data_IF_678332823770
#
_entry.id   IF_678332823770
#
_cell.length_a   1.000
_cell.length_b   1.000
_cell.length_c   1.000
_cell.angle_alpha   90.00
_cell.angle_beta   90.00
_cell.angle_gamma   90.00
#
_symmetry.space_group_name_H-M   'P 1'
#
loop_
_entity.id
_entity.type
_entity.pdbx_description
1 polymer ?
#
# COMPACT_ATOMS: atom_id res chain seq x y z
N UNK A 1 -55.36 -42.37 -52.96
CA UNK A 1 -53.55 -42.28 -51.77
C UNK A 1 -53.54 -41.23 -51.41
N UNK A 2 -53.58 -40.35 -50.22
CA UNK A 2 -53.41 -39.44 -49.73
C UNK A 2 -52.25 -38.92 -49.59
N UNK A 3 -50.86 -38.14 -49.40
CA UNK A 3 -49.97 -38.25 -48.89
C UNK A 3 -50.25 -37.63 -47.81
N UNK A 4 -49.24 -38.43 -46.83
CA UNK A 4 -49.57 -37.90 -45.35
C UNK A 4 -48.26 -37.12 -45.46
N UNK A 5 -47.92 -36.05 -44.70
CA UNK A 5 -47.39 -34.57 -44.27
C UNK A 5 -46.63 -35.14 -42.96
N UNK A 6 -45.35 -35.08 -43.42
CA UNK A 6 -44.67 -35.49 -42.02
C UNK A 6 -44.30 -33.97 -41.16
N UNK A 7 -44.30 -34.11 -40.62
CA UNK A 7 -43.93 -32.15 -39.90
C UNK A 7 -42.89 -32.95 -38.80
N UNK A 8 -41.69 -32.63 -39.12
CA UNK A 8 -40.27 -32.38 -39.03
C UNK A 8 -40.60 -31.07 -37.97
N UNK A 9 -40.47 -31.48 -36.49
CA UNK A 9 -39.92 -30.73 -35.04
C UNK A 9 -38.50 -30.99 -35.07
N UNK A 10 -38.09 -29.13 -35.77
CA UNK A 10 -37.01 -28.82 -34.98
C UNK A 10 -36.76 -29.16 -33.93
N UNK A 11 -36.69 -29.47 -32.52
CA UNK A 11 -36.07 -29.00 -31.37
C UNK A 11 -34.71 -28.40 -31.61
N UNK A 12 -35.08 -27.13 -31.60
CA UNK A 12 -33.59 -26.20 -31.10
C UNK A 12 -33.35 -26.77 -29.48
N UNK A 13 -31.98 -27.12 -29.53
CA UNK A 13 -31.54 -27.82 -28.36
C UNK A 13 -30.96 -25.80 -27.61
N UNK A 14 -31.52 -25.63 -27.10
CA UNK A 14 -30.98 -24.27 -26.33
C UNK A 14 -30.10 -24.97 -25.82
N UNK A 15 -28.48 -24.76 -25.72
CA UNK A 15 -27.55 -24.74 -25.10
C UNK A 15 -27.64 -23.58 -23.91
N UNK A 16 -27.76 -24.27 -22.46
CA UNK A 16 -28.13 -23.83 -21.23
C UNK A 16 -26.50 -22.57 -21.51
N UNK A 17 -27.20 -21.26 -21.56
CA UNK A 17 -26.51 -20.12 -21.46
C UNK A 17 -25.73 -20.42 -19.80
N UNK A 18 -24.16 -21.07 -19.48
CA UNK A 18 -23.81 -20.84 -18.31
C UNK A 18 -23.70 -19.88 -17.81
N UNK A 19 -24.64 -19.19 -16.89
CA UNK A 19 -24.12 -17.89 -16.21
C UNK A 19 -22.70 -18.09 -15.50
N UNK A 20 -21.87 -16.94 -15.80
CA UNK A 20 -20.75 -16.96 -15.36
C UNK A 20 -20.22 -16.86 -13.84
N UNK A 21 -19.79 -17.43 -13.23
CA UNK A 21 -19.40 -18.04 -11.83
C UNK A 21 -18.80 -16.63 -11.42
N UNK A 22 -18.51 -16.05 -10.29
CA UNK A 22 -17.82 -15.02 -9.68
C UNK A 22 -16.45 -14.99 -9.93
N UNK A 23 -15.85 -16.48 -9.73
CA UNK A 23 -14.84 -16.92 -9.82
C UNK A 23 -14.03 -16.41 -11.55
N UNK A 24 -15.01 -16.73 -12.35
CA UNK A 24 -14.56 -16.75 -13.46
C UNK A 24 -14.97 -15.14 -13.86
N UNK A 25 -15.43 -14.51 -13.38
CA UNK A 25 -15.84 -12.88 -14.03
C UNK A 25 -14.59 -12.29 -13.15
N UNK A 26 -14.42 -12.72 -12.03
CA UNK A 26 -12.82 -12.10 -11.08
C UNK A 26 -11.49 -12.43 -11.54
N UNK A 27 -11.74 -13.39 -12.73
CA UNK A 27 -10.61 -14.15 -13.21
C UNK A 27 -10.25 -13.18 -14.79
N UNK A 28 -11.23 -12.90 -15.30
CA UNK A 28 -11.58 -11.65 -16.14
C UNK A 28 -11.20 -10.58 -15.97
N UNK A 29 -11.68 -9.84 -14.80
CA UNK A 29 -11.26 -8.78 -14.22
C UNK A 29 -9.81 -8.66 -14.09
N UNK A 30 -8.92 -9.82 -13.30
CA UNK A 30 -7.50 -9.85 -13.04
C UNK A 30 -6.67 -9.75 -14.81
N UNK A 31 -7.26 -10.42 -15.67
CA UNK A 31 -6.69 -10.55 -17.06
C UNK A 31 -6.89 -9.26 -17.90
N UNK A 32 -7.80 -8.41 -16.95
CA UNK A 32 -7.88 -7.04 -18.10
C UNK A 32 -9.15 -7.24 -18.50
N UNK A 33 -9.57 -7.97 -18.79
CA UNK A 33 -10.67 -7.99 -19.98
C UNK A 33 -12.15 -7.76 -19.22
N UNK A 34 -11.82 -6.48 -18.92
CA UNK A 34 -12.87 -5.36 -18.28
C UNK A 34 -14.40 -5.47 -19.24
N UNK A 35 -14.40 -5.98 -20.06
CA UNK A 35 -15.88 -5.80 -20.70
C UNK A 35 -16.55 -7.19 -20.36
N UNK A 36 -15.77 -8.19 -20.16
CA UNK A 36 -16.19 -9.57 -20.14
C UNK A 36 -16.89 -9.61 -18.40
N UNK A 37 -15.95 -8.83 -17.45
CA UNK A 37 -16.17 -8.73 -16.28
C UNK A 37 -17.09 -8.29 -15.58
N UNK A 38 -17.16 -6.85 -16.55
CA UNK A 38 -18.39 -6.18 -16.29
C UNK A 38 -19.96 -6.25 -16.58
N UNK A 39 -20.06 -7.03 -18.29
CA UNK A 39 -21.08 -7.87 -18.25
C UNK A 39 -21.66 -8.85 -17.37
N UNK A 40 -20.92 -9.75 -16.57
CA UNK A 40 -20.65 -10.96 -15.86
C UNK A 40 -21.18 -10.33 -14.44
N UNK A 41 -20.16 -9.37 -13.99
CA UNK A 41 -20.73 -8.83 -13.02
C UNK A 41 -21.96 -8.27 -12.84
N UNK A 42 -22.57 -7.76 -13.65
CA UNK A 42 -23.83 -7.30 -13.77
C UNK A 42 -24.94 -8.44 -13.20
N UNK A 43 -24.62 -9.60 -14.61
CA UNK A 43 -25.57 -10.14 -14.48
C UNK A 43 -25.65 -11.35 -12.74
N UNK A 44 -24.63 -11.28 -12.43
CA UNK A 44 -24.53 -11.49 -10.85
C UNK A 44 -24.92 -10.95 -9.66
N UNK A 45 -25.09 -9.42 -10.18
CA UNK A 45 -25.39 -8.56 -8.92
C UNK A 45 -26.67 -8.57 -9.07
N UNK A 46 -27.53 -8.56 -10.08
CA UNK A 46 -29.06 -8.20 -10.38
C UNK A 46 -29.20 -9.75 -10.12
N UNK A 47 -28.74 -10.84 -9.74
CA UNK A 47 -29.26 -12.34 -9.10
C UNK A 47 -29.01 -12.09 -8.19
N UNK A 48 -28.45 -11.19 -6.97
CA UNK A 48 -28.17 -10.81 -5.44
C UNK A 48 -26.86 -11.51 -5.10
N UNK A 49 -25.81 -11.33 -5.69
CA UNK A 49 -24.35 -11.85 -5.49
C UNK A 49 -23.65 -10.39 -5.10
N UNK A 50 -23.46 -10.34 -3.71
CA UNK A 50 -23.12 -9.25 -3.44
C UNK A 50 -21.32 -8.97 -3.65
N UNK A 51 -20.77 -9.77 -3.85
CA UNK A 51 -19.44 -10.20 -4.20
C UNK A 51 -19.54 -9.02 -5.43
N UNK A 52 -20.27 -9.27 -6.38
CA UNK A 52 -20.62 -9.00 -7.90
C UNK A 52 -20.93 -7.61 -8.03
N UNK A 53 -21.83 -7.17 -6.80
CA UNK A 53 -22.28 -6.01 -6.34
C UNK A 53 -20.99 -5.61 -5.93
N UNK A 54 -20.07 -5.76 -4.73
CA UNK A 54 -18.54 -5.19 -4.73
C UNK A 54 -17.85 -4.91 -6.03
N UNK A 55 -17.90 -6.08 -7.06
CA UNK A 55 -17.13 -5.73 -8.22
C UNK A 55 -17.32 -4.60 -8.94
N UNK A 56 -18.95 -4.36 -9.27
CA UNK A 56 -19.28 -3.54 -9.76
C UNK A 56 -18.53 -2.11 -9.37
N UNK A 57 -19.08 -1.70 -7.57
CA UNK A 57 -18.55 -0.65 -7.40
C UNK A 57 -17.13 0.00 -7.11
N UNK A 58 -16.70 -1.34 -7.34
CA UNK A 58 -15.31 -0.99 -7.60
C UNK A 58 -14.98 -0.84 -9.08
N UNK A 59 -15.55 -1.01 -10.18
CA UNK A 59 -15.33 -1.17 -11.71
C UNK A 59 -15.50 0.18 -11.99
N UNK A 60 -16.62 0.83 -11.55
CA UNK A 60 -17.62 2.21 -11.80
C UNK A 60 -16.53 3.21 -10.94
N UNK A 61 -15.64 2.92 -9.66
CA UNK A 61 -15.07 4.02 -9.16
C UNK A 61 -13.48 3.78 -9.58
N UNK A 62 -13.32 2.94 -10.43
CA UNK A 62 -12.27 3.00 -11.05
C UNK A 62 -11.58 2.95 -12.76
N UNK A 63 -13.05 3.36 -13.08
CA UNK A 63 -13.21 3.41 -14.51
C UNK A 63 -12.49 2.16 -15.34
N UNK A 64 -13.16 0.88 -15.10
CA UNK A 64 -12.67 -0.30 -15.74
C UNK A 64 -14.41 -0.65 -16.36
N UNK A 65 -13.89 -0.73 -17.98
CA UNK A 65 -14.56 -1.07 -18.74
C UNK A 65 -15.98 -0.15 -18.68
N UNK A 66 -15.93 0.87 -17.72
CA UNK A 66 -17.08 2.45 -18.05
C UNK A 66 -16.37 3.18 -17.36
N UNK A 67 -16.89 4.30 -17.63
CA UNK A 67 -16.59 5.54 -17.45
C UNK A 67 -16.58 5.52 -15.98
N UNK A 68 -15.40 6.68 -15.52
CA UNK A 68 -15.24 6.28 -13.69
C UNK A 68 -17.14 7.13 -13.67
N UNK A 69 -17.70 6.87 -12.66
CA UNK A 69 -18.76 7.35 -11.41
C UNK A 69 -19.06 6.78 -10.41
N UNK A 70 -18.93 7.83 -9.39
CA UNK A 70 -18.61 7.45 -7.98
C UNK A 70 -19.89 7.60 -7.52
N UNK A 71 -21.19 8.55 -8.37
CA UNK A 71 -22.80 8.02 -7.33
C UNK A 71 -23.16 6.23 -7.55
N UNK A 72 -23.02 5.62 -9.21
CA UNK A 72 -22.75 4.52 -9.30
C UNK A 72 -22.28 3.79 -8.17
N UNK A 73 -20.71 3.57 -8.29
CA UNK A 73 -19.98 3.02 -7.32
C UNK A 73 -20.81 3.01 -5.48
N UNK A 74 -21.04 4.45 -5.43
CA UNK A 74 -21.47 4.10 -4.28
C UNK A 74 -22.87 3.03 -3.89
N UNK A 75 -23.86 3.42 -4.94
CA UNK A 75 -25.01 2.63 -4.73
C UNK A 75 -24.94 1.23 -5.03
N UNK A 76 -24.09 0.50 -5.88
CA UNK A 76 -23.24 -0.84 -5.55
C UNK A 76 -22.48 -1.16 -4.72
N UNK A 77 -21.45 -0.32 -4.52
CA UNK A 77 -20.90 -0.75 -2.77
C UNK A 77 -21.49 -0.82 -1.57
N UNK A 78 -22.72 0.44 -1.82
CA UNK A 78 -24.28 0.27 -0.36
C UNK A 78 -24.48 -1.01 -0.22
N UNK A 79 -25.31 -1.34 -1.64
CA UNK A 79 -25.85 -2.78 -1.53
C UNK A 79 -25.25 -3.67 -0.82
N UNK A 80 -23.69 -3.91 -1.44
CA UNK A 80 -23.27 -5.01 -1.00
C UNK A 80 -22.49 -4.75 0.61
N UNK A 81 -22.13 -3.21 0.78
CA UNK A 81 -21.83 -3.50 2.23
C UNK A 81 -23.06 -3.54 3.24
N UNK A 82 -24.13 -3.33 2.83
CA UNK A 82 -25.63 -3.69 3.59
C UNK A 82 -25.58 -5.27 3.81
N UNK A 83 -25.22 -6.17 2.68
CA UNK A 83 -25.09 -7.61 2.79
C UNK A 83 -23.51 -8.07 3.61
N UNK A 84 -23.45 -7.74 4.59
CA UNK A 84 -21.99 -7.79 4.95
C UNK A 84 -20.82 -7.95 4.33
N UNK A 85 -20.94 -7.28 2.89
CA UNK A 85 -19.30 -7.31 2.42
C UNK A 85 -18.46 -6.84 3.03
N UNK A 86 -17.01 -6.95 3.95
CA UNK A 86 -16.29 -6.25 4.47
C UNK A 86 -15.51 -5.49 3.66
N UNK A 87 -15.30 -5.63 2.12
CA UNK A 87 -14.38 -4.97 0.90
C UNK A 87 -15.31 -4.11 0.43
N UNK A 88 -16.82 -3.80 0.58
CA UNK A 88 -17.63 -2.87 0.06
C UNK A 88 -17.87 -2.16 0.99
N UNK A 89 -17.85 -2.27 2.44
CA UNK A 89 -17.69 -1.14 3.40
C UNK A 89 -16.26 -0.76 3.78
N UNK A 90 -14.83 -0.84 3.63
CA UNK A 90 -14.11 -0.57 3.35
C UNK A 90 -13.79 0.30 2.04
N UNK A 91 -14.31 -0.21 1.25
CA UNK A 91 -14.48 1.01 -0.26
C UNK A 91 -15.29 2.26 0.16
N UNK A 92 -16.67 1.87 0.18
CA UNK A 92 -17.91 3.14 0.79
C UNK A 92 -16.61 4.26 2.24
N UNK A 93 -16.16 3.60 3.00
CA UNK A 93 -15.18 4.25 4.06
C UNK A 93 -14.49 4.94 3.38
N UNK A 94 -13.54 5.03 2.44
CA UNK A 94 -12.61 5.41 1.91
C UNK A 94 -13.03 6.47 0.66
N UNK A 95 -14.42 6.21 0.30
CA UNK A 95 -14.79 7.20 -0.55
C UNK A 95 -15.30 8.02 0.70
N UNK A 96 -16.22 8.16 1.54
CA UNK A 96 -16.99 9.20 2.50
C UNK A 96 -15.44 9.82 3.47
N UNK A 97 -14.42 9.36 3.87
CA UNK A 97 -13.41 9.80 4.14
C UNK A 97 -12.64 10.86 3.85
N UNK A 98 -12.63 10.47 2.38
CA UNK A 98 -11.90 11.39 1.07
C UNK A 98 -12.34 12.98 1.11
N UNK A 99 -11.81 13.53 1.68
CA UNK A 99 -12.48 14.80 0.87
C UNK A 99 -12.55 15.73 -0.47
N UNK A 100 -11.01 15.05 -1.14
CA UNK A 100 -11.50 15.44 -2.51
C UNK A 100 -12.68 14.06 -3.92
N UNK A 101 -13.10 13.59 -2.83
CA UNK A 101 -14.00 12.55 -3.57
C UNK A 101 -15.26 13.24 -3.78
N UNK A 102 -15.44 14.72 -3.32
CA UNK A 102 -16.95 15.00 -3.62
C UNK A 102 -18.17 14.69 -2.72
N UNK A 103 -18.14 13.66 -1.89
CA UNK A 103 -19.07 12.73 -1.57
C UNK A 103 -18.48 12.43 0.26
N UNK A 104 -17.52 13.56 0.46
CA UNK A 104 -17.25 13.56 2.31
C UNK A 104 -18.43 13.57 2.82
N UNK A 105 -18.62 12.56 4.10
CA UNK A 105 -18.70 12.56 5.48
C UNK A 105 -18.23 10.88 6.06
N UNK A 106 -17.39 11.98 7.18
CA UNK A 106 -17.29 11.72 8.09
C UNK A 106 -17.62 10.52 8.67
N UNK A 107 -19.43 11.16 9.42
CA UNK A 107 -19.59 9.81 9.85
C UNK A 107 -20.47 8.74 9.36
N UNK A 108 -20.66 8.64 8.27
CA UNK A 108 -20.75 7.33 7.67
C UNK A 108 -19.49 7.12 7.26
N UNK A 109 -18.58 7.26 6.55
CA UNK A 109 -16.94 6.85 6.63
C UNK A 109 -16.40 6.46 7.51
N UNK A 110 -16.52 6.66 9.21
CA UNK A 110 -16.32 5.46 10.21
C UNK A 110 -17.00 4.74 10.39
N UNK A 111 -18.56 5.30 10.24
CA UNK A 111 -19.53 3.67 10.35
C UNK A 111 -19.04 2.48 10.04
N UNK A 112 -18.43 2.84 8.34
CA UNK A 112 -18.28 1.72 7.42
C UNK A 112 -17.29 1.19 7.69
N UNK A 113 -16.04 2.07 8.36
CA UNK A 113 -15.06 1.60 8.62
C UNK A 113 -15.35 0.47 9.48
N UNK A 114 -15.58 1.13 10.49
CA UNK A 114 -15.36 0.34 11.94
C UNK A 114 -16.45 -1.01 11.33
N UNK A 115 -17.57 -1.15 10.95
CA UNK A 115 -18.01 -2.59 10.21
C UNK A 115 -17.50 -3.22 9.64
N UNK A 116 -16.34 -2.91 8.51
CA UNK A 116 -15.44 -3.48 7.90
C UNK A 116 -14.08 -3.77 8.90
N UNK A 117 -13.90 -3.08 9.86
CA UNK A 117 -12.67 -3.67 10.99
C UNK A 117 -13.00 -4.56 11.81
N UNK A 118 -13.84 -4.61 12.07
CA UNK A 118 -15.00 -5.53 13.20
C UNK A 118 -14.71 -6.68 12.48
N UNK A 119 -15.67 -6.57 11.31
CA UNK A 119 -15.43 -7.89 10.02
C UNK A 119 -14.12 -8.46 10.52
N UNK A 120 -13.08 -8.22 10.33
CA UNK A 120 -11.72 -8.84 10.60
C UNK A 120 -10.80 -8.39 9.38
N UNK A 121 -11.15 -7.32 8.32
CA UNK A 121 -10.76 -7.33 7.40
C UNK A 121 -8.86 -6.15 8.14
N UNK A 122 -7.83 -6.86 7.40
CA UNK A 122 -6.67 -5.96 7.89
C UNK A 122 -6.65 -4.52 7.54
N UNK A 123 -7.00 -4.60 6.37
CA UNK A 123 -6.76 -2.86 5.64
C UNK A 123 -7.61 -2.44 6.24
N UNK A 124 -8.86 -2.45 7.08
CA UNK A 124 -10.00 -1.90 7.57
C UNK A 124 -9.49 -1.56 8.73
N UNK A 125 -8.86 -2.41 9.29
CA UNK A 125 -7.91 -2.80 10.87
C UNK A 125 -6.99 -0.91 11.13
N UNK A 126 -6.17 -1.26 9.78
CA UNK A 126 -5.29 -0.45 9.77
C UNK A 126 -5.45 1.08 9.49
N UNK A 127 -6.51 1.24 8.94
CA UNK A 127 -7.36 2.29 8.43
C UNK A 127 -7.79 3.14 9.76
N UNK A 128 -8.44 1.84 10.52
CA UNK A 128 -9.27 2.58 12.30
C UNK A 128 -7.91 3.11 12.90
N UNK A 129 -6.57 2.26 12.94
CA UNK A 129 -5.90 2.63 13.67
C UNK A 129 -5.05 4.37 13.22
N UNK A 130 -5.20 4.15 11.87
CA UNK A 130 -5.20 5.95 11.56
C UNK A 130 -6.05 6.93 12.01
N UNK A 131 -6.72 6.44 12.12
CA UNK A 131 -8.58 7.30 12.13
C UNK A 131 -8.33 7.46 13.89
N UNK A 132 -8.11 6.57 14.50
CA UNK A 132 -8.10 6.55 16.13
C UNK A 132 -6.91 7.16 16.43
N UNK A 133 -5.74 7.42 15.61
CA UNK A 133 -4.16 8.32 15.95
C UNK A 133 -4.49 9.37 15.55
N UNK A 134 -5.57 9.91 15.51
CA UNK A 134 -5.73 11.46 15.16
C UNK A 134 -5.68 11.96 13.82
N UNK A 135 -5.78 10.70 12.35
CA UNK A 135 -6.52 10.72 10.99
C UNK A 135 -7.65 12.14 11.06
N UNK A 136 -7.43 12.77 9.99
CA UNK A 136 -8.97 13.23 9.87
C UNK A 136 -9.35 14.69 10.74
N UNK A 137 -7.87 14.64 11.74
CA UNK A 137 -8.28 15.80 12.37
C UNK A 137 -9.27 15.68 14.46
N UNK A 138 -9.02 14.16 14.19
CA UNK A 138 -10.10 13.84 15.39
C UNK A 138 -8.86 14.04 16.41
N UNK A 139 -9.30 14.18 18.31
CA UNK A 139 -8.87 13.92 19.02
C UNK A 139 -8.15 12.48 19.05
N UNK A 140 -6.61 12.28 19.34
CA UNK A 140 -6.16 10.70 19.11
C UNK A 140 -6.61 9.92 20.53
N UNK A 141 -6.82 8.57 20.10
CA UNK A 141 -7.37 7.76 21.43
C UNK A 141 -5.83 6.70 21.05
N UNK A 142 -4.77 7.14 21.32
CA UNK A 142 -3.34 6.44 21.08
C UNK A 142 -3.80 4.70 21.41
N UNK A 143 -4.27 4.82 22.66
CA UNK A 143 -4.60 2.76 23.14
C UNK A 143 -5.24 2.34 22.06
N UNK A 144 -6.19 3.06 21.81
CA UNK A 144 -7.39 2.31 20.68
C UNK A 144 -6.84 1.90 19.38
N UNK A 145 -6.04 2.98 18.56
CA UNK A 145 -4.87 3.01 17.64
C UNK A 145 -4.13 1.82 17.52
N UNK A 146 -3.73 1.63 19.19
CA UNK A 146 -2.58 0.26 19.03
C UNK A 146 -3.12 -0.79 19.33
N UNK A 147 -4.29 -0.95 19.37
CA UNK A 147 -5.23 -2.30 19.31
C UNK A 147 -5.53 -2.66 18.44
N UNK A 148 -5.79 -1.25 17.21
CA UNK A 148 -6.05 -1.72 15.73
C UNK A 148 -5.14 -2.50 14.88
N UNK A 149 -4.10 -1.39 15.26
CA UNK A 149 -2.74 -1.84 14.54
C UNK A 149 -2.12 -2.74 14.85
N UNK A 150 -2.72 -3.37 16.31
CA UNK A 150 -1.77 -4.87 16.76
C UNK A 150 -2.66 -6.21 15.84
N UNK A 151 -4.06 -5.57 15.66
CA UNK A 151 -4.98 -6.67 15.39
C UNK A 151 -4.60 -6.62 13.52
N UNK A 152 -4.29 -6.03 12.81
CA UNK A 152 -3.94 -5.64 11.58
C UNK A 152 -2.52 -5.90 11.32
N UNK A 153 -1.74 -5.70 12.10
CA UNK A 153 -0.02 -6.85 12.13
C UNK A 153 -0.16 -7.78 12.31
N UNK A 154 -0.88 -9.01 13.32
CA UNK A 154 -1.05 -10.28 13.70
C UNK A 154 -1.45 -10.64 12.26
N UNK A 155 -2.52 -9.66 11.23
CA UNK A 155 -2.93 -10.52 9.95
C UNK A 155 -1.90 -10.03 8.92
N UNK A 156 -0.46 -9.70 9.27
CA UNK A 156 0.71 -9.46 8.49
C UNK A 156 0.32 -8.06 7.21
N UNK A 157 -0.34 -7.21 8.19
CA UNK A 157 -0.16 -5.79 7.68
C UNK A 157 0.73 -5.36 7.57
N UNK A 158 1.73 -4.90 6.16
CA UNK A 158 3.27 -4.30 6.89
C UNK A 158 2.93 -2.63 7.59
N UNK A 159 2.04 -1.81 6.82
CA UNK A 159 2.04 -0.47 7.81
C UNK A 159 1.11 -0.44 8.88
N UNK A 160 0.65 -1.59 9.44
CA UNK A 160 0.41 -1.48 10.65
C UNK A 160 1.49 -1.88 11.53
N UNK A 161 2.58 -2.71 11.16
CA UNK A 161 3.34 -3.18 11.59
C UNK A 161 4.56 -2.03 12.22
N UNK A 162 4.25 -1.76 10.70
CA UNK A 162 5.53 -0.19 10.97
C UNK A 162 4.77 0.89 12.08
N UNK A 163 3.61 1.45 11.48
CA UNK A 163 2.92 2.34 12.82
C UNK A 163 3.42 1.58 14.34
N UNK A 164 2.54 0.18 14.56
CA UNK A 164 2.68 -0.71 16.23
C UNK A 164 3.94 0.05 16.73
N UNK A 165 5.25 -0.43 15.68
CA UNK A 165 6.64 -0.62 16.18
C UNK A 165 7.11 1.14 16.07
N UNK A 166 6.41 2.08 15.47
CA UNK A 166 6.77 3.69 16.03
C UNK A 166 5.88 3.59 17.07
N UNK A 167 4.86 3.28 17.58
CA UNK A 167 4.26 3.53 19.04
C UNK A 167 5.17 3.19 20.10
N UNK A 168 5.75 1.61 19.82
CA UNK A 168 6.59 0.85 20.96
C UNK A 168 7.84 1.89 20.89
N UNK A 169 8.60 2.58 19.73
CA UNK A 169 9.45 3.22 19.90
C UNK A 169 9.46 4.54 20.83
N UNK A 170 7.91 5.11 20.75
CA UNK A 170 7.79 6.17 21.07
C UNK A 170 7.04 6.15 22.81
N UNK A 171 6.85 5.19 22.99
CA UNK A 171 5.58 4.79 24.25
C UNK A 171 4.46 5.65 23.72
N UNK A 172 3.84 5.50 22.68
CA UNK A 172 2.69 6.41 22.44
C UNK A 172 1.30 4.83 22.46
N UNK A 173 0.51 5.20 23.38
CA UNK A 173 -0.74 4.36 23.80
C UNK A 173 -0.42 3.43 24.21
N UNK A 174 1.34 2.60 23.78
CA UNK A 174 1.63 1.75 24.63
C UNK A 174 2.91 1.86 25.48
N UNK A 175 3.13 1.05 26.49
CA UNK A 175 4.51 1.08 26.95
C UNK A 175 5.82 0.77 25.89
N UNK A 176 6.70 1.95 26.31
CA UNK A 176 7.57 1.95 25.47
C UNK A 176 8.55 0.19 25.63
N UNK A 177 8.85 -0.39 24.24
CA UNK A 177 9.73 -1.44 24.26
C UNK A 177 10.53 -1.26 22.54
N UNK A 178 11.77 -1.12 22.87
CA UNK A 178 12.37 -0.79 21.75
C UNK A 178 12.75 -2.05 20.92
N UNK A 179 12.99 -3.59 21.47
CA UNK A 179 12.67 -4.63 21.17
C UNK A 179 11.66 -5.04 20.24
N UNK A 180 10.71 -4.65 20.57
CA UNK A 180 9.35 -5.14 20.01
C UNK A 180 9.16 -4.15 18.86
N UNK A 181 9.39 -3.10 19.29
CA UNK A 181 9.58 -2.16 17.67
C UNK A 181 10.26 -2.52 17.02
N UNK A 182 11.62 -2.96 17.07
CA UNK A 182 12.91 -3.37 16.35
C UNK A 182 12.11 -4.61 15.81
N UNK A 183 11.35 -5.52 16.10
CA UNK A 183 10.78 -6.80 15.49
C UNK A 183 9.88 -6.41 14.51
N UNK A 184 8.84 -5.56 14.95
CA UNK A 184 7.71 -4.73 14.31
C UNK A 184 8.41 -4.39 13.22
N UNK A 185 9.13 -3.39 13.27
CA UNK A 185 9.78 -2.67 12.16
C UNK A 185 10.31 -3.74 11.12
N UNK A 186 10.72 -4.36 11.71
CA UNK A 186 11.81 -5.24 10.99
C UNK A 186 11.17 -6.31 9.55
N UNK A 187 9.97 -6.60 10.76
CA UNK A 187 8.76 -7.46 9.78
C UNK A 187 8.15 -6.99 8.73
N UNK A 188 7.80 -5.43 8.74
CA UNK A 188 7.22 -4.30 7.97
C UNK A 188 8.14 -4.24 6.76
N UNK A 189 9.85 -4.05 7.09
CA UNK A 189 10.87 -3.51 6.28
C UNK A 189 10.77 -4.87 5.28
N UNK A 190 11.18 -6.12 5.66
CA UNK A 190 11.29 -7.28 5.11
C UNK A 190 9.50 -7.63 3.75
N UNK A 191 8.45 -7.35 4.59
CA UNK A 191 7.22 -7.17 3.47
C UNK A 191 7.25 -6.05 2.61
N UNK A 192 8.07 -5.55 2.28
CA UNK A 192 8.33 -4.14 1.54
C UNK A 192 7.74 -2.51 1.81
N UNK A 193 7.71 -2.60 2.87
CA UNK A 193 7.23 -0.60 3.46
C UNK A 193 8.14 0.04 3.52
N UNK A 194 8.48 0.94 2.89
CA UNK A 194 9.35 1.90 2.38
C UNK A 194 10.07 2.65 4.01
N UNK A 195 9.34 3.40 4.65
CA UNK A 195 9.64 4.02 5.52
C UNK A 195 9.86 2.91 6.88
N UNK A 196 9.69 1.87 6.51
CA UNK A 196 10.17 1.03 7.61
C UNK A 196 11.46 0.34 7.43
N UNK A 197 11.79 0.31 6.38
CA UNK A 197 13.80 0.03 5.49
C UNK A 197 14.30 1.17 5.71
N UNK A 198 13.70 2.47 6.16
CA UNK A 198 14.97 3.21 6.45
C UNK A 198 15.20 3.48 7.96
N UNK A 199 14.18 2.98 8.54
CA UNK A 199 14.18 2.90 10.06
C UNK A 199 14.41 1.88 11.01
N UNK A 200 14.31 0.64 9.75
CA UNK A 200 14.82 -0.73 10.28
C UNK A 200 16.68 -0.56 10.02
N UNK A 201 16.77 -0.01 8.77
CA UNK A 201 18.64 0.12 8.32
C UNK A 201 18.88 1.15 10.01
N UNK A 202 18.39 2.19 10.02
CA UNK A 202 18.94 3.00 11.68
C UNK A 202 18.87 1.77 12.55
N UNK A 203 18.01 1.49 13.17
CA UNK A 203 17.90 0.42 14.17
C UNK A 203 19.23 -0.31 14.63
N UNK A 204 19.38 -1.04 13.37
CA UNK A 204 20.56 -2.00 13.27
C UNK A 204 21.91 -1.43 13.46
N UNK A 205 21.99 0.05 12.42
CA UNK A 205 22.91 0.61 13.05
C UNK A 205 23.27 0.72 14.30
N UNK A 206 22.40 1.27 14.51
CA UNK A 206 22.59 1.53 16.22
C UNK A 206 22.79 0.48 17.37
N UNK A 207 22.37 -0.68 16.80
CA UNK A 207 21.82 -1.48 18.34
C UNK A 207 20.54 -1.38 18.79
N UNK A 208 20.01 -0.75 18.38
CA UNK A 208 18.39 -0.39 19.14
C UNK A 208 17.52 -1.59 18.80
N UNK A 209 17.12 -2.15 20.60
CA UNK A 209 16.64 -2.94 20.05
C UNK A 209 16.87 -4.62 19.21
N UNK A 210 17.91 -4.55 18.97
CA UNK A 210 18.60 -5.17 17.73
C UNK A 210 19.59 -5.37 17.86
N UNK A 211 20.57 -6.56 17.62
CA UNK A 211 22.26 -6.66 17.89
C UNK A 211 22.45 -5.65 16.45
N UNK A 212 23.76 -4.53 17.12
CA UNK A 212 24.24 -4.06 16.25
C UNK A 212 24.68 -4.61 14.92
N UNK A 213 24.80 -3.90 13.69
CA UNK A 213 25.44 -4.56 12.46
C UNK A 213 25.71 -3.53 11.59
N UNK A 214 26.47 -2.80 11.19
CA UNK A 214 26.59 -1.81 10.35
C UNK A 214 26.33 -2.04 8.56
N UNK A 215 26.83 -3.64 8.50
CA UNK A 215 27.02 -3.84 6.67
C UNK A 215 25.30 -4.07 6.76
N UNK A 216 24.68 -5.07 7.83
CA UNK A 216 23.08 -4.95 7.39
C UNK A 216 22.60 -3.74 7.55
N UNK A 217 22.67 -3.07 8.11
CA UNK A 217 21.77 -2.13 8.49
C UNK A 217 22.19 -0.54 7.19
N UNK A 218 23.50 -0.30 6.69
CA UNK A 218 23.97 0.25 5.64
C UNK A 218 23.19 -0.87 4.20
N UNK A 219 22.60 -2.12 4.37
CA UNK A 219 21.87 -2.42 3.16
C UNK A 219 20.63 -2.31 3.13
N UNK A 220 19.94 -2.12 4.13
CA UNK A 220 18.67 -1.84 4.78
C UNK A 220 18.95 -0.28 3.79
N UNK A 221 19.29 0.50 4.23
CA UNK A 221 19.46 1.90 3.97
C UNK A 221 19.87 1.90 2.54
N UNK A 222 20.69 1.09 2.10
CA UNK A 222 21.01 1.68 0.22
C UNK A 222 19.36 0.90 -0.30
N UNK A 223 19.07 -0.42 -0.02
CA UNK A 223 17.60 -0.72 -0.77
C UNK A 223 16.38 0.83 -0.40
N UNK A 224 15.75 0.90 0.53
CA UNK A 224 15.10 2.37 0.47
C UNK A 224 15.75 3.25 0.32
N UNK A 225 17.22 4.14 0.06
CA UNK A 225 17.52 4.82 -0.84
C UNK A 225 17.48 4.87 -2.08
N UNK A 226 17.78 3.32 -2.74
CA UNK A 226 17.42 2.81 -4.35
C UNK A 226 15.78 3.07 -4.72
N UNK A 227 15.38 3.33 -3.60
CA UNK A 227 13.08 3.10 -4.01
C UNK A 227 13.05 4.44 -4.09
N UNK A 228 14.27 5.76 -3.49
CA UNK A 228 13.50 7.02 -3.80
C UNK A 228 13.85 7.67 -2.58
N UNK A 229 13.88 6.83 -1.36
CA UNK A 229 13.60 7.67 -0.04
C UNK A 229 14.98 8.95 0.39
N UNK A 230 14.78 10.02 0.28
CA UNK A 230 15.62 10.50 0.18
C UNK A 230 16.40 10.88 1.56
N UNK A 231 15.73 10.80 2.66
CA UNK A 231 16.35 10.28 3.78
C UNK A 231 17.48 9.52 4.02
N UNK A 232 16.84 8.24 3.49
CA UNK A 232 18.09 6.85 2.98
C UNK A 232 19.19 7.75 1.77
N UNK A 233 18.95 8.42 1.39
CA UNK A 233 19.77 9.00 0.45
C UNK A 233 20.90 10.28 0.83
N UNK A 234 20.74 10.69 2.03
CA UNK A 234 21.40 11.42 3.16
C UNK A 234 22.15 10.48 3.58
N UNK A 235 21.52 9.41 4.35
CA UNK A 235 22.27 8.99 5.15
C UNK A 235 23.17 7.88 4.50
N UNK A 236 23.03 7.02 3.19
CA UNK A 236 23.86 6.39 2.65
C UNK A 236 24.96 7.02 1.86
N UNK A 237 24.77 8.22 1.50
CA UNK A 237 26.10 9.37 1.27
C UNK A 237 27.38 9.56 2.16
N UNK A 238 26.73 9.58 3.99
CA UNK A 238 27.20 9.86 4.96
C UNK A 238 27.93 8.39 4.85
N UNK A 239 27.40 7.04 4.96
CA UNK A 239 28.13 5.39 4.73
C UNK A 239 29.40 5.33 4.22
N UNK A 240 29.11 5.74 2.84
CA UNK A 240 30.12 5.51 1.70
C UNK A 240 31.14 6.74 2.06
N UNK A 241 30.64 8.05 2.53
CA UNK A 241 32.08 8.87 2.97
C UNK A 241 32.98 8.55 4.05
N UNK A 242 32.75 7.37 4.81
CA UNK A 242 32.76 7.56 6.17
C UNK A 242 33.13 5.97 6.36
N UNK A 243 32.92 5.09 5.18
CA UNK A 243 33.46 3.56 5.43
C UNK A 243 32.63 2.72 6.48
N UNK A 244 31.61 3.10 6.70
CA UNK A 244 30.45 2.65 7.65
C UNK A 244 29.08 1.66 6.74
N UNK A 245 29.87 0.21 7.63
CA UNK A 245 29.29 -0.93 6.78
C UNK A 245 29.13 -1.13 5.22
N UNK A 246 30.08 0.02 4.58
CA UNK A 246 30.01 -0.13 3.13
C UNK A 246 31.87 -0.04 3.08
N UNK A 247 32.64 -0.28 2.09
CA UNK A 247 33.71 0.38 1.64
C UNK A 247 33.60 1.40 1.63
N UNK A 248 34.95 2.16 1.89
CA UNK A 248 34.55 3.91 1.39
C UNK A 248 34.76 4.23 0.30
N UNK A 249 33.86 5.25 -0.24
CA UNK A 249 33.66 5.88 -1.73
C UNK A 249 33.13 7.13 -1.69
N UNK A 250 34.40 8.28 -2.19
CA UNK A 250 34.07 9.44 -2.12
C UNK A 250 32.84 9.96 -3.23
N UNK A 251 32.83 9.24 -4.48
CA UNK A 251 32.56 9.22 -5.90
C UNK A 251 31.03 8.83 -5.56
N UNK A 252 30.59 7.58 -4.94
CA UNK A 252 29.38 6.82 -4.73
C UNK A 252 28.98 8.20 -3.54
N UNK A 253 29.86 8.38 -2.65
CA UNK A 253 29.22 9.45 -1.16
C UNK A 253 28.70 10.53 -2.08
N UNK A 254 29.50 11.27 -3.21
CA UNK A 254 28.87 12.37 -3.69
C UNK A 254 27.77 12.15 -4.84
N UNK A 255 27.88 11.14 -5.58
CA UNK A 255 26.66 10.76 -5.85
C UNK A 255 25.17 10.85 -5.37
N UNK A 256 25.14 10.00 -4.06
CA UNK A 256 24.03 10.39 -3.34
C UNK A 256 23.75 11.24 -2.41
N UNK A 257 24.44 11.91 -1.97
CA UNK A 257 24.49 13.70 -1.78
C UNK A 257 24.10 14.44 -3.31
N UNK A 258 24.43 14.27 -3.69
CA UNK A 258 23.33 15.13 -5.36
C UNK A 258 22.17 14.90 -5.22
N UNK A 259 21.97 13.47 -5.33
CA UNK A 259 20.69 13.33 -5.11
C UNK A 259 19.73 13.86 -3.97
N UNK A 260 19.94 13.53 -2.83
CA UNK A 260 19.42 14.14 -1.89
C UNK A 260 19.20 15.64 -1.92
N UNK A 261 20.52 16.34 -2.08
CA UNK A 261 20.14 17.99 -2.71
C UNK A 261 19.43 18.14 -3.08
N UNK A 262 19.44 17.62 -4.37
CA UNK A 262 18.04 17.77 -5.36
C UNK A 262 16.78 17.63 -4.78
N UNK A 263 16.31 17.02 -4.38
CA UNK A 263 15.66 16.55 -3.43
C UNK A 263 14.88 17.28 -2.04
N UNK A 264 16.05 18.36 -1.90
CA UNK A 264 15.71 19.54 -0.41
C UNK A 264 16.02 18.82 1.06
N UNK A 265 17.01 17.76 0.26
CA UNK A 265 17.74 17.04 1.74
C UNK A 265 19.73 17.10 1.21
N UNK A 266 20.12 18.01 1.12
CA UNK A 266 21.42 18.40 1.14
C UNK A 266 22.46 18.19 2.77
N UNK A 267 23.24 18.24 2.44
CA UNK A 267 24.28 17.66 3.77
C UNK A 267 25.66 18.52 3.65
N UNK A 268 25.87 19.85 3.92
CA UNK A 268 26.45 20.87 4.06
C UNK A 268 28.15 20.43 4.18
N UNK A 269 28.06 19.41 5.71
CA UNK A 269 29.25 18.85 5.85
C UNK A 269 29.98 18.09 4.87
N UNK A 270 29.02 17.03 4.11
CA UNK A 270 29.34 16.16 3.16
C UNK A 270 29.95 17.40 1.88
N UNK A 271 29.42 18.25 1.72
CA UNK A 271 29.60 19.28 0.71
C UNK A 271 31.23 19.52 0.30
N UNK A 272 31.04 20.10 1.51
CA UNK A 272 32.66 20.71 2.26
C UNK A 272 33.47 19.51 2.17
N UNK A 273 33.81 18.43 2.53
CA UNK A 273 34.12 16.94 2.53
C UNK A 273 34.72 16.80 1.02
N UNK A 274 33.71 16.59 0.53
CA UNK A 274 33.85 16.16 -1.16
C UNK A 274 34.02 17.26 -2.06
N UNK A 275 34.26 18.88 -1.25
CA UNK A 275 34.86 19.37 -2.38
C UNK A 275 36.17 19.11 -2.70
N UNK A 276 37.28 18.97 -2.29
CA UNK A 276 38.44 18.23 -2.42
C UNK A 276 38.43 17.06 -3.84
N UNK A 277 37.41 16.47 -3.83
CA UNK A 277 37.57 15.57 -5.19
C UNK A 277 38.22 15.87 -6.46
N UNK A 278 38.60 15.12 -7.68
CA UNK A 278 39.07 16.02 -8.63
C UNK A 278 37.73 16.58 -9.31
N UNK A 279 38.15 17.05 -10.95
CA UNK A 279 37.01 17.22 -11.36
C UNK A 279 36.32 15.97 -11.70
N UNK A 280 37.17 14.65 -12.54
CA UNK A 280 37.20 13.70 -13.45
C UNK A 280 36.07 12.64 -12.14
N UNK A 281 36.50 12.75 -10.83
CA UNK A 281 35.73 12.07 -9.65
C UNK A 281 34.01 13.01 -9.61
N UNK A 282 33.98 13.89 -9.88
CA UNK A 282 33.00 15.10 -9.64
C UNK A 282 31.85 14.83 -10.96
N UNK A 283 32.45 14.79 -12.05
CA UNK A 283 31.85 14.23 -13.32
C UNK A 283 31.32 13.12 -12.98
N UNK A 284 32.04 12.35 -12.75
CA UNK A 284 31.59 10.59 -12.51
C UNK A 284 30.52 10.22 -11.68
N UNK A 285 30.45 11.32 -10.38
CA UNK A 285 29.50 11.45 -9.69
C UNK A 285 27.88 11.82 -10.21
N UNK A 286 28.18 12.72 -11.00
CA UNK A 286 27.08 14.11 -11.72
C UNK A 286 26.35 12.33 -12.36
N UNK A 287 27.26 11.68 -13.65
CA UNK A 287 26.55 11.25 -14.00
C UNK A 287 26.12 9.97 -13.84
N UNK A 288 26.47 9.54 -12.57
CA UNK A 288 26.09 8.36 -11.65
C UNK A 288 24.96 8.78 -11.04
N UNK A 289 24.53 9.79 -10.61
CA UNK A 289 23.41 10.99 -10.23
C UNK A 289 22.13 10.98 -11.52
N UNK A 290 22.44 11.51 -12.41
CA UNK A 290 22.17 11.46 -13.38
C UNK A 290 21.37 10.57 -13.94
N UNK A 291 22.07 9.54 -14.16
CA UNK A 291 21.46 7.90 -14.58
C UNK A 291 20.53 7.27 -13.57
N UNK A 292 20.63 7.51 -12.49
CA UNK A 292 19.83 6.87 -11.67
C UNK A 292 18.48 7.39 -11.53
N UNK A 293 17.73 5.98 -11.71
CA UNK A 293 16.13 5.83 -11.67
C UNK A 293 15.61 4.99 -10.43
N UNK A 294 14.54 5.41 -9.57
CA UNK A 294 14.49 4.70 -8.15
C UNK A 294 13.52 3.12 -8.69
N UNK A 295 14.08 2.61 -8.25
CA UNK A 295 14.10 1.05 -8.32
C UNK A 295 11.91 1.14 -7.41
N UNK A 296 10.76 0.98 -8.61
CA UNK A 296 9.81 0.64 -8.20
C UNK A 296 9.56 -0.72 -7.04
N UNK A 297 8.67 -0.06 -6.39
CA UNK A 297 7.87 -1.27 -5.15
C UNK A 297 7.32 -2.31 -5.78
N UNK A 298 7.74 -3.45 -5.85
CA UNK A 298 6.82 -4.93 -6.30
C UNK A 298 5.81 -4.79 -5.72
#
# INVERSE_FOLDING_TARGET
MKPTAALLFFLLATTPVHAASFEETQAALDAGDFATALSSARDLADSGDARAMAMLGLMYRKGQGVAVNLDTAIDWLGRAAEMDQAQAQLALALIYLDPASGRGDYARGEGWLRRAAEAGLAGAQFNMGLLTAGGFGNPPELQLAAEWFRKAAGQGHPGAAYNLGVFYLEGRGVEKNVIEAARLIGTAAQAGNADAMLDYGVLVLRGEGVQRDEKIGAQWLLVSARRGNVIAQNRVARLYAFGKGVGQDPVEALKWNILATRAGRGDAELDTMLANLTDEQKAEARARADAFAPVAAK
#
